data_IF_879709860589
#
_entry.id   IF_879709860589
#
_cell.length_a   1.000
_cell.length_b   1.000
_cell.length_c   1.000
_cell.angle_alpha   90.00
_cell.angle_beta   90.00
_cell.angle_gamma   90.00
#
_symmetry.space_group_name_H-M   'P 1'
#
loop_
_entity.id
_entity.type
_entity.pdbx_description
1 polymer ?
#
# COMPACT_ATOMS: atom_id res chain seq x y z
N UNK A 1 11.28 10.79 -5.96
CA UNK A 1 11.65 9.51 -6.80
C UNK A 1 13.00 8.76 -6.79
N UNK A 2 14.14 10.14 -6.67
CA UNK A 2 15.34 9.35 -6.19
C UNK A 2 15.23 8.12 -5.42
N UNK A 3 14.78 7.94 -4.17
CA UNK A 3 14.76 7.08 -3.71
C UNK A 3 14.21 5.65 -4.13
N UNK A 4 12.88 5.77 -4.98
CA UNK A 4 12.82 4.48 -5.75
C UNK A 4 14.04 4.02 -6.30
N UNK A 5 14.79 4.92 -7.26
CA UNK A 5 16.19 4.43 -7.94
C UNK A 5 17.04 4.06 -7.39
N UNK A 6 17.13 4.56 -6.32
CA UNK A 6 18.34 3.89 -5.17
C UNK A 6 17.78 2.33 -5.03
N UNK A 7 16.98 2.13 -4.52
CA UNK A 7 16.63 1.00 -4.40
C UNK A 7 16.38 -0.05 -5.50
N UNK A 8 16.23 0.11 -6.90
CA UNK A 8 16.25 -0.75 -7.86
C UNK A 8 17.32 -0.81 -8.51
N UNK A 9 18.11 0.19 -8.09
CA UNK A 9 19.69 0.29 -8.48
C UNK A 9 20.32 -0.83 -7.40
N UNK A 10 19.98 -0.52 -6.15
CA UNK A 10 20.53 -1.97 -4.83
C UNK A 10 20.22 -2.92 -5.44
N UNK A 11 19.15 -3.45 -5.92
CA UNK A 11 18.31 -4.53 -5.84
C UNK A 11 18.91 -5.30 -7.03
N UNK A 12 18.96 -4.07 -8.15
CA UNK A 12 19.93 -5.10 -9.75
C UNK A 12 20.97 -5.79 -9.33
N UNK A 13 21.86 -5.78 -8.08
CA UNK A 13 23.37 -6.41 -7.51
C UNK A 13 23.02 -7.39 -7.01
N UNK A 14 21.31 -7.73 -6.81
CA UNK A 14 21.02 -9.30 -6.10
C UNK A 14 20.49 -10.10 -7.18
N UNK A 15 21.37 -11.38 -7.34
CA UNK A 15 20.78 -12.62 -8.27
C UNK A 15 20.14 -13.30 -7.47
N UNK A 16 18.85 -13.55 -7.72
CA UNK A 16 18.07 -13.60 -8.86
C UNK A 16 17.34 -12.83 -8.54
N UNK A 17 17.04 -11.44 -8.38
CA UNK A 17 16.21 -10.71 -8.91
C UNK A 17 15.91 -10.37 -9.97
N UNK A 18 14.48 -9.92 -10.63
CA UNK A 18 14.24 -9.86 -11.98
C UNK A 18 13.30 -8.69 -11.60
N UNK A 19 13.51 -7.78 -12.74
CA UNK A 19 12.62 -6.59 -12.86
C UNK A 19 11.77 -6.75 -14.27
N UNK A 20 10.46 -5.97 -14.33
CA UNK A 20 9.15 -6.00 -15.11
C UNK A 20 8.71 -4.95 -15.35
N UNK A 21 8.35 -4.54 -16.74
CA UNK A 21 7.54 -3.15 -16.81
C UNK A 21 6.04 -3.34 -16.76
N UNK A 22 5.59 -2.79 -16.16
CA UNK A 22 4.21 -2.79 -16.29
C UNK A 22 3.34 -2.01 -17.30
N UNK A 23 2.45 -3.02 -17.75
CA UNK A 23 1.73 -2.84 -18.98
C UNK A 23 0.81 -1.21 -18.68
N UNK A 24 0.54 -0.70 -19.90
CA UNK A 24 -0.07 0.71 -19.52
C UNK A 24 -1.60 0.19 -18.91
N UNK A 25 -2.14 1.23 -17.33
CA UNK A 25 -2.85 0.93 -17.15
C UNK A 25 -4.20 1.42 -17.66
N UNK A 26 -5.14 0.80 -18.15
CA UNK A 26 -6.79 0.99 -18.05
C UNK A 26 -7.49 2.06 -17.40
N UNK A 27 -7.36 2.85 -18.21
CA UNK A 27 -8.18 4.22 -16.95
C UNK A 27 -9.75 3.95 -16.65
N UNK A 28 -10.57 3.29 -17.55
CA UNK A 28 -11.77 2.85 -17.11
C UNK A 28 -11.76 1.78 -15.73
N UNK A 29 -10.53 1.63 -15.45
CA UNK A 29 -10.51 0.54 -14.19
C UNK A 29 -10.19 1.41 -12.95
N UNK A 30 -9.66 2.73 -13.43
CA UNK A 30 -9.84 3.57 -12.18
C UNK A 30 -10.74 4.02 -12.12
N UNK A 31 -11.27 4.54 -12.94
CA UNK A 31 -13.44 4.72 -12.75
C UNK A 31 -14.08 4.15 -12.54
N UNK A 32 -14.15 2.96 -12.37
CA UNK A 32 -14.80 1.46 -11.95
C UNK A 32 -14.18 1.85 -9.95
N UNK A 33 -13.12 2.03 -9.79
CA UNK A 33 -13.52 2.08 -8.29
C UNK A 33 -12.91 3.55 -7.91
N UNK A 34 -13.04 4.41 -8.45
CA UNK A 34 -12.72 5.70 -7.70
C UNK A 34 -14.19 6.76 -8.88
N UNK A 35 -14.36 7.65 -8.07
CA UNK A 35 -14.95 8.85 -8.77
C UNK A 35 -14.48 9.45 -10.01
N UNK A 36 -15.16 9.11 -10.93
CA UNK A 36 -15.03 9.39 -12.40
C UNK A 36 -14.63 11.01 -12.70
N UNK A 37 -15.27 11.91 -11.59
CA UNK A 37 -14.78 12.95 -12.00
C UNK A 37 -13.60 13.40 -11.47
N UNK A 38 -13.36 12.37 -10.35
CA UNK A 38 -11.86 12.67 -9.54
C UNK A 38 -10.53 12.15 -10.56
N UNK A 39 -11.04 11.07 -11.23
CA UNK A 39 -10.18 10.23 -12.05
C UNK A 39 -9.86 11.35 -13.22
N UNK A 40 -11.32 11.81 -13.78
CA UNK A 40 -11.03 13.23 -15.12
C UNK A 40 -10.07 14.19 -14.88
N UNK A 41 -10.17 14.82 -13.46
CA UNK A 41 -9.77 15.83 -13.27
C UNK A 41 -8.01 15.63 -13.15
N UNK A 42 -7.83 14.79 -12.36
CA UNK A 42 -6.50 13.71 -11.65
C UNK A 42 -5.75 13.88 -13.53
N UNK A 43 -6.50 13.13 -14.61
CA UNK A 43 -5.81 13.11 -15.64
C UNK A 43 -5.32 14.07 -16.86
N UNK A 44 -6.35 15.20 -16.30
CA UNK A 44 -6.15 16.72 -17.30
C UNK A 44 -5.82 17.37 -16.67
N UNK A 45 -5.30 17.67 -15.19
CA UNK A 45 -5.33 18.85 -14.84
C UNK A 45 -6.10 19.68 -13.69
N UNK A 46 -7.31 19.42 -14.83
CA UNK A 46 -8.29 20.36 -13.84
C UNK A 46 -9.62 19.60 -13.78
N UNK A 47 -10.21 20.31 -12.81
CA UNK A 47 -10.01 21.49 -12.22
C UNK A 47 -8.79 21.17 -11.25
N UNK A 48 -7.92 22.58 -10.93
CA UNK A 48 -6.79 22.57 -10.62
C UNK A 48 -6.75 21.95 -9.36
N UNK A 49 -7.91 22.75 -8.38
CA UNK A 49 -8.37 22.12 -6.54
C UNK A 49 -8.31 20.56 -6.92
N UNK A 50 -9.17 19.96 -7.91
CA UNK A 50 -9.55 18.60 -7.46
C UNK A 50 -8.26 17.62 -7.78
N UNK A 51 -7.33 18.00 -9.13
CA UNK A 51 -5.89 17.65 -9.61
C UNK A 51 -5.21 17.27 -8.72
N UNK A 52 -4.82 18.16 -7.80
CA UNK A 52 -4.02 18.41 -6.53
C UNK A 52 -4.50 18.61 -5.23
N UNK A 53 -5.50 17.46 -5.01
CA UNK A 53 -6.01 17.50 -3.75
C UNK A 53 -5.39 16.51 -2.83
N UNK A 54 -4.96 15.37 -3.13
CA UNK A 54 -3.92 14.51 -2.85
C UNK A 54 -2.56 15.53 -2.08
N UNK A 55 -2.14 16.55 -2.62
CA UNK A 55 -0.79 17.25 -2.42
C UNK A 55 0.16 17.28 -3.23
N UNK A 56 -0.06 16.51 -4.38
CA UNK A 56 1.38 16.53 -5.21
C UNK A 56 0.86 17.84 -6.30
N UNK A 57 2.28 18.72 -5.92
CA UNK A 57 1.94 20.06 -6.56
C UNK A 57 3.93 20.11 -6.97
N UNK A 58 3.73 20.87 -7.92
CA UNK A 58 3.07 20.96 -9.33
C UNK A 58 2.38 19.89 -9.88
N UNK A 59 1.08 19.83 -10.39
CA UNK A 59 0.86 18.56 -10.99
C UNK A 59 1.10 19.36 -12.80
N UNK A 60 1.62 18.01 -13.64
CA UNK A 60 2.35 17.92 -14.66
C UNK A 60 1.90 16.74 -15.25
N UNK A 61 1.98 16.46 -16.42
CA UNK A 61 1.88 14.95 -17.10
C UNK A 61 2.73 14.02 -16.53
N UNK A 62 4.06 14.14 -16.64
CA UNK A 62 4.94 13.33 -15.73
C UNK A 62 4.62 12.76 -14.48
N UNK A 63 3.77 13.60 -13.66
CA UNK A 63 3.61 13.32 -12.22
C UNK A 63 2.17 11.76 -12.67
N UNK A 64 1.07 12.60 -13.44
CA UNK A 64 0.05 11.88 -13.91
C UNK A 64 0.95 10.39 -14.23
N UNK A 65 1.84 10.36 -15.17
CA UNK A 65 2.10 9.46 -15.92
C UNK A 65 2.85 8.51 -14.58
N UNK A 66 3.48 9.14 -14.17
CA UNK A 66 4.32 8.44 -12.90
C UNK A 66 3.21 7.88 -11.61
N UNK A 67 2.24 8.57 -11.70
CA UNK A 67 0.89 7.99 -10.80
C UNK A 67 0.31 6.51 -11.41
N UNK A 68 0.34 6.88 -12.67
CA UNK A 68 -0.62 5.99 -13.82
C UNK A 68 0.76 4.26 -13.49
N UNK A 69 1.66 4.58 -13.83
CA UNK A 69 2.52 3.66 -13.93
C UNK A 69 3.14 2.73 -12.49
N UNK A 70 2.86 3.57 -11.50
CA UNK A 70 2.66 3.54 -10.07
C UNK A 70 1.42 2.03 -9.97
N UNK A 71 0.52 2.66 -10.09
CA UNK A 71 -0.87 1.81 -9.94
C UNK A 71 -0.51 0.34 -11.18
N UNK A 72 -0.14 0.07 -12.41
CA UNK A 72 -0.29 -0.46 -13.20
C UNK A 72 0.94 -1.37 -12.35
N UNK A 73 2.10 -1.12 -11.90
CA UNK A 73 2.76 -1.95 -11.16
C UNK A 73 2.50 -2.49 -10.18
N UNK A 74 1.87 -2.03 -9.32
CA UNK A 74 0.44 -2.80 -8.70
C UNK A 74 0.18 -4.28 -8.69
N UNK A 75 -0.48 -3.89 -9.45
CA UNK A 75 -1.34 -4.88 -10.71
C UNK A 75 -0.39 -6.09 -11.01
N UNK A 76 0.36 -5.37 -11.34
CA UNK A 76 1.79 -6.55 -12.18
C UNK A 76 2.29 -7.15 -11.12
N UNK A 77 2.60 -7.04 -9.90
CA UNK A 77 3.33 -7.10 -8.72
C UNK A 77 2.37 -8.36 -8.40
N UNK A 78 0.88 -7.74 -8.34
CA UNK A 78 -0.11 -9.19 -7.65
C UNK A 78 -0.24 -10.30 -8.47
N UNK A 79 0.10 -9.87 -10.41
CA UNK A 79 -0.13 -10.98 -11.22
C UNK A 79 1.13 -11.84 -10.69
N UNK A 80 2.12 -11.49 -10.73
CA UNK A 80 3.54 -12.24 -10.51
C UNK A 80 4.02 -12.29 -9.53
N UNK A 81 3.08 -12.27 -8.09
CA UNK A 81 3.00 -12.85 -7.03
C UNK A 81 1.88 -13.92 -7.08
N UNK A 82 1.08 -14.34 -7.41
CA UNK A 82 0.41 -15.39 -7.88
C UNK A 82 0.87 -16.34 -8.83
N UNK A 83 2.21 -15.90 -9.62
CA UNK A 83 2.60 -16.85 -10.27
C UNK A 83 4.20 -17.65 -9.69
N UNK A 84 4.81 -16.47 -9.56
CA UNK A 84 5.98 -16.58 -8.42
C UNK A 84 5.86 -16.72 -6.84
N UNK A 85 4.70 -17.08 -6.09
CA UNK A 85 4.81 -16.80 -4.90
C UNK A 85 5.11 -15.79 -4.29
N UNK A 86 6.08 -14.89 -4.87
CA UNK A 86 6.12 -13.95 -4.43
C UNK A 86 7.07 -12.62 -5.50
N UNK A 87 6.93 -11.01 -5.25
CA UNK A 87 6.94 -9.99 -5.65
C UNK A 87 6.81 -8.87 -5.34
N UNK A 88 7.58 -7.66 -5.93
CA UNK A 88 7.32 -6.43 -4.68
C UNK A 88 7.06 -5.53 -6.37
N UNK A 89 6.19 -4.85 -5.92
CA UNK A 89 6.05 -3.10 -6.42
C UNK A 89 7.10 -2.09 -5.73
N UNK A 90 8.33 -1.75 -6.30
CA UNK A 90 9.31 -0.76 -5.32
C UNK A 90 8.61 0.70 -5.61
N UNK A 91 7.29 0.87 -5.14
CA UNK A 91 6.09 2.79 -5.30
C UNK A 91 5.40 2.60 -4.21
N UNK A 92 4.82 3.32 -4.21
CA UNK A 92 3.68 3.54 -3.14
C UNK A 92 2.64 2.47 -3.27
N UNK A 93 2.07 1.94 -2.34
CA UNK A 93 0.30 1.65 -2.48
C UNK A 93 -1.32 2.61 -2.19
N UNK A 94 -0.52 3.88 -2.16
CA UNK A 94 -1.63 5.30 -2.29
C UNK A 94 -2.84 4.33 -1.14
N UNK A 95 -1.78 4.43 0.15
CA UNK A 95 -3.51 3.48 0.95
C UNK A 95 -4.21 4.82 1.68
N UNK A 96 -4.08 6.01 1.56
CA UNK A 96 -5.06 7.45 1.73
C UNK A 96 -5.65 7.56 0.84
N UNK A 97 -5.91 7.13 -0.31
CA UNK A 97 -6.56 7.67 -1.19
C UNK A 97 -8.05 6.57 -1.07
N UNK A 98 -8.70 7.64 -1.38
CA UNK A 98 -10.35 7.54 -0.57
C UNK A 98 -11.00 7.28 -2.12
N UNK A 99 -12.20 6.61 -2.07
CA UNK A 99 -13.36 6.34 -3.54
C UNK A 99 -13.39 7.33 -4.17
N UNK A 100 -13.75 8.80 -3.34
CA UNK A 100 -14.09 9.79 -4.25
C UNK A 100 -12.99 10.86 -4.32
N UNK A 101 -11.83 10.53 -3.91
CA UNK A 101 -10.17 12.12 -3.88
C UNK A 101 -9.30 11.42 -2.89
N UNK A 102 -8.23 11.64 -3.45
CA UNK A 102 -6.90 11.22 -3.16
C UNK A 102 -6.55 11.94 -2.12
N UNK A 103 -5.72 11.67 -0.74
CA UNK A 103 -5.09 12.33 0.16
C UNK A 103 -3.49 12.25 1.07
N UNK A 104 -2.82 12.80 1.48
CA UNK A 104 -1.54 12.79 1.53
C UNK A 104 -0.52 11.90 0.67
N UNK A 105 -0.24 12.22 0.09
CA UNK A 105 0.37 11.94 -1.21
C UNK A 105 -0.13 11.03 -2.09
N UNK A 106 -1.42 10.40 -1.55
CA UNK A 106 -2.07 8.65 -2.28
C UNK A 106 -2.79 9.73 -3.48
N UNK A 107 -3.03 9.48 -4.57
CA UNK A 107 -3.78 9.52 -5.58
C UNK A 107 -4.96 8.80 -5.91
N UNK A 108 -4.61 6.74 -6.16
CA UNK A 108 -5.36 6.11 -6.70
C UNK A 108 -4.88 5.13 -5.75
N UNK A 109 -5.74 4.21 -5.06
CA UNK A 109 -5.78 3.42 -4.26
C UNK A 109 -5.22 1.74 -4.94
N UNK A 110 -3.92 1.72 -5.04
CA UNK A 110 -3.69 0.74 -5.77
C UNK A 110 -3.82 -0.69 -5.30
N UNK A 111 -3.62 -0.63 -3.65
CA UNK A 111 -4.24 -1.80 -3.02
C UNK A 111 -5.80 -2.22 -3.34
N UNK A 112 -6.41 -1.50 -3.15
CA UNK A 112 -8.17 -1.78 -3.72
C UNK A 112 -8.00 -2.03 -4.88
N UNK A 113 -7.42 -1.40 -5.82
CA UNK A 113 -7.01 -1.83 -7.63
C UNK A 113 -7.19 -3.65 -7.85
N UNK A 114 -5.96 -3.75 -7.16
CA UNK A 114 -5.77 -5.41 -6.41
C UNK A 114 -7.28 -6.23 -6.92
N UNK A 115 -7.83 -5.94 -5.55
CA UNK A 115 -8.75 -6.42 -5.28
C UNK A 115 -9.38 -5.91 -6.38
N UNK A 116 -9.89 -5.33 -6.54
CA UNK A 116 -11.52 -5.01 -7.61
C UNK A 116 -10.69 -5.73 -9.24
N UNK A 117 -9.49 -6.35 -9.60
CA UNK A 117 -8.78 -6.53 -11.34
C UNK A 117 -9.17 -8.55 -10.26
N UNK A 118 -8.71 -8.89 -9.37
CA UNK A 118 -9.37 -10.07 -9.36
C UNK A 118 -10.48 -10.43 -7.98
N UNK A 119 -11.82 -10.14 -8.55
CA UNK A 119 -12.70 -10.56 -7.56
C UNK A 119 -13.04 -11.21 -7.10
N UNK A 120 -12.36 -13.08 -7.93
CA UNK A 120 -12.49 -14.04 -7.40
C UNK A 120 -11.62 -14.16 -6.04
N UNK A 121 -10.54 -13.56 -6.31
CA UNK A 121 -9.47 -13.79 -4.92
C UNK A 121 -9.62 -13.01 -3.49
N UNK A 122 -9.60 -13.24 -2.62
CA UNK A 122 -9.17 -12.91 -1.23
C UNK A 122 -8.13 -12.34 -1.07
N UNK A 123 -8.12 -10.84 -1.08
CA UNK A 123 -6.92 -9.93 -1.03
C UNK A 123 -6.68 -8.74 0.50
N UNK A 124 -5.95 -9.76 1.49
CA UNK A 124 -5.36 -9.07 2.49
C UNK A 124 -4.54 -8.34 2.35
N UNK A 125 -4.51 -6.79 3.11
CA UNK A 125 -4.02 -5.62 3.31
C UNK A 125 -3.41 -5.62 4.46
N UNK A 126 -1.96 -6.32 4.69
CA UNK A 126 -1.21 -5.85 6.11
C UNK A 126 -0.76 -4.38 5.94
N UNK A 127 -0.73 -3.66 6.70
CA UNK A 127 -0.45 -2.34 6.11
C UNK A 127 0.26 -2.04 7.90
N UNK A 128 1.68 -1.64 7.47
CA UNK A 128 2.81 -1.34 8.38
C UNK A 128 3.41 0.10 8.16
N UNK A 129 2.41 1.02 7.39
CA UNK A 129 2.95 2.69 7.47
C UNK A 129 2.58 2.92 8.62
N UNK A 130 3.61 3.66 9.05
CA UNK A 130 3.05 4.51 10.34
C UNK A 130 1.42 5.62 10.42
N UNK A 131 1.11 5.60 9.41
CA UNK A 131 -0.49 6.34 8.99
C UNK A 131 -1.35 5.20 8.96
N UNK A 132 -2.43 5.00 9.82
CA UNK A 132 -3.23 3.58 9.27
C UNK A 132 -3.99 4.07 7.43
N UNK A 133 -4.31 2.97 7.18
CA UNK A 133 -4.46 2.75 6.01
C UNK A 133 -6.15 3.28 5.38
N UNK A 134 -6.83 4.22 6.17
CA UNK A 134 -7.79 4.82 6.19
C UNK A 134 -8.60 5.06 4.49
N UNK A 135 -7.97 4.92 3.68
CA UNK A 135 -8.85 4.82 2.50
C UNK A 135 -8.48 3.67 1.98
N UNK A 136 -8.01 2.75 1.85
CA UNK A 136 -8.17 0.71 1.82
C UNK A 136 -9.38 0.69 2.49
N UNK A 137 -9.06 0.80 4.08
CA UNK A 137 -10.24 0.77 5.02
C UNK A 137 -11.65 0.93 4.23
N UNK A 138 -11.63 2.16 3.76
CA UNK A 138 -13.13 2.92 3.09
C UNK A 138 -13.46 1.54 1.75
N UNK A 139 -12.52 1.28 1.31
CA UNK A 139 -13.32 0.31 0.09
C UNK A 139 -13.71 -0.92 0.86
N UNK A 140 -13.17 -1.37 1.39
CA UNK A 140 -14.10 -3.15 2.16
C UNK A 140 -15.29 -3.24 1.79
N UNK A 141 -15.83 -1.59 1.95
CA UNK A 141 -17.29 -1.27 2.15
C UNK A 141 -17.97 -1.85 0.40
N UNK A 142 -17.07 -1.55 -0.32
CA UNK A 142 -17.72 -1.27 -1.59
C UNK A 142 -16.75 -2.81 -2.71
N UNK A 143 -15.69 -3.53 -1.89
CA UNK A 143 -15.18 -4.93 -2.22
C UNK A 143 -15.09 -5.83 -1.26
N UNK A 144 -15.95 -6.85 -1.57
CA UNK A 144 -16.48 -7.88 -0.12
C UNK A 144 -14.76 -8.95 -0.34
N UNK A 145 -14.24 -8.43 -1.32
CA UNK A 145 -12.85 -9.48 -1.47
C UNK A 145 -11.62 -8.85 -1.33
N UNK A 146 -11.44 -7.57 -0.20
CA UNK A 146 -10.80 -7.14 0.30
C UNK A 146 -11.25 -6.71 1.51
N UNK A 147 -10.05 -7.06 2.26
CA UNK A 147 -9.91 -7.07 3.79
C UNK A 147 -8.37 -6.13 4.29
N UNK A 148 -8.64 -4.99 4.99
CA UNK A 148 -7.80 -4.58 5.61
C UNK A 148 -7.42 -4.05 6.72
N UNK A 149 -5.83 -4.46 7.29
CA UNK A 149 -4.96 -4.41 8.54
C UNK A 149 -4.29 -3.94 8.71
N UNK A 150 -4.44 -2.64 9.51
CA UNK A 150 -3.11 -1.90 9.51
C UNK A 150 -2.65 -1.29 10.89
N UNK A 151 -1.48 -1.49 11.12
CA UNK A 151 -0.97 -1.52 12.54
C UNK A 151 -0.38 0.30 12.22
N UNK A 152 -0.78 1.57 12.62
CA UNK A 152 -0.36 2.10 12.54
C UNK A 152 0.67 2.84 14.01
N UNK A 153 1.30 4.28 14.05
CA UNK A 153 2.13 4.80 15.43
C UNK A 153 0.71 6.07 15.58
N UNK A 154 0.36 6.52 14.57
CA UNK A 154 -0.46 7.62 13.74
C UNK A 154 -1.39 7.52 13.23
N UNK A 155 -2.79 8.28 13.76
CA UNK A 155 -4.06 7.93 13.59
C UNK A 155 -4.75 9.05 12.64
N UNK A 156 -4.98 8.69 11.33
CA UNK A 156 -5.48 9.20 10.00
C UNK A 156 -6.67 9.26 9.95
N UNK A 157 -7.75 8.73 10.53
CA UNK A 157 -8.85 8.53 10.61
C UNK A 157 -8.92 7.06 9.83
N UNK A 158 -8.62 6.41 10.14
CA UNK A 158 -8.21 5.28 10.17
C UNK A 158 -10.21 4.29 10.50
N UNK A 159 -11.01 3.98 9.57
CA UNK A 159 -12.25 3.54 10.21
C UNK A 159 -12.13 2.16 10.72
N UNK A 160 -12.83 1.34 11.29
CA UNK A 160 -12.95 0.04 11.74
C UNK A 160 -14.21 -0.50 10.68
N UNK A 161 -14.39 -1.45 10.24
CA UNK A 161 -15.11 -1.98 9.58
C UNK A 161 -15.41 -3.80 10.23
N UNK A 162 -15.97 -4.19 9.17
CA UNK A 162 -15.91 -5.94 9.69
C UNK A 162 -14.96 -6.36 8.78
N UNK A 163 -14.38 -5.82 7.59
CA UNK A 163 -12.84 -6.35 6.91
C UNK A 163 -12.31 -5.43 7.34
N UNK A 164 -12.18 -4.45 8.23
CA UNK A 164 -11.36 -3.46 8.22
C UNK A 164 -10.52 -3.18 9.39
N UNK A 165 -9.78 -3.68 10.45
CA UNK A 165 -9.34 -4.17 11.35
C UNK A 165 -7.44 -3.19 11.82
N UNK A 166 -8.25 -2.67 13.13
CA UNK A 166 -6.41 -1.49 13.47
C UNK A 166 -6.13 -1.62 14.27
N UNK A 167 -4.77 -1.85 14.66
CA UNK A 167 -4.03 -1.65 15.91
C UNK A 167 -3.73 -0.37 15.74
N UNK A 168 -3.85 0.50 16.91
CA UNK A 168 -3.12 1.48 17.23
C UNK A 168 -1.76 1.31 18.29
N UNK A 169 -0.36 1.14 18.07
CA UNK A 169 0.41 1.26 18.42
C UNK A 169 1.81 2.21 18.07
N UNK A 170 2.01 3.24 19.48
CA UNK A 170 3.00 3.79 19.06
C UNK A 170 4.37 3.08 18.65
N UNK A 171 5.06 3.68 17.86
CA UNK A 171 6.34 3.01 16.70
C UNK A 171 7.73 3.45 17.60
N UNK A 172 7.70 3.06 19.05
CA UNK A 172 8.77 3.49 19.38
C UNK A 172 9.63 1.49 20.12
N UNK A 173 10.80 1.91 20.72
CA UNK A 173 11.79 0.94 20.73
C UNK A 173 11.04 0.11 21.77
N UNK A 174 10.20 1.08 22.94
CA UNK A 174 9.62 0.41 24.12
C UNK A 174 8.28 -0.54 23.51
N UNK A 175 7.72 0.03 22.46
CA UNK A 175 6.67 -1.06 22.23
C UNK A 175 6.94 -1.85 20.80
N UNK A 176 8.33 -2.17 20.63
CA UNK A 176 8.35 -3.16 19.82
C UNK A 176 7.83 -4.36 19.67
N UNK A 177 7.57 -5.01 20.92
CA UNK A 177 6.93 -6.72 21.18
C UNK A 177 5.80 -6.29 21.24
N UNK A 178 4.79 -5.03 21.36
CA UNK A 178 3.67 -4.93 20.91
C UNK A 178 3.39 -5.18 19.56
N UNK A 179 4.23 -4.06 18.89
CA UNK A 179 4.40 -4.47 17.19
C UNK A 179 4.06 -5.80 16.84
N UNK A 180 5.06 -6.19 17.19
CA UNK A 180 5.65 -7.68 16.82
C UNK A 180 4.31 -8.68 16.71
N UNK A 181 3.81 -8.73 17.56
CA UNK A 181 2.14 -9.32 18.18
C UNK A 181 1.59 -8.69 17.32
N UNK A 182 1.56 -7.46 17.12
CA UNK A 182 0.40 -6.92 15.75
C UNK A 182 0.69 -7.86 14.69
N UNK A 183 1.47 -7.84 14.31
CA UNK A 183 1.87 -8.80 12.60
C UNK A 183 1.75 -9.91 12.79
N UNK A 184 2.30 -10.86 14.08
CA UNK A 184 1.13 -12.47 13.87
C UNK A 184 0.05 -12.31 14.09
N UNK A 185 -1.02 -11.46 14.68
CA UNK A 185 -2.58 -11.47 14.39
C UNK A 185 -2.97 -11.32 13.13
N UNK A 186 -1.79 -10.25 12.33
CA UNK A 186 -2.86 -9.50 10.93
C UNK A 186 -2.35 -11.20 10.88
N UNK A 187 -1.49 -12.25 10.51
CA UNK A 187 -1.23 -12.75 9.94
C UNK A 187 -2.13 -14.09 10.05
N UNK A 188 -2.51 -14.52 11.51
CA UNK A 188 -3.68 -15.49 11.96
C UNK A 188 -4.85 -14.74 11.06
N UNK A 189 -5.59 -13.23 11.25
CA UNK A 189 -6.63 -12.55 10.61
C UNK A 189 -6.32 -13.09 9.03
N UNK A 190 -5.17 -13.23 8.42
CA UNK A 190 -4.96 -13.48 6.87
C UNK A 190 -5.80 -14.66 6.52
N UNK A 191 -5.13 -15.76 7.43
CA UNK A 191 -5.29 -17.08 7.40
C UNK A 191 -6.84 -17.66 7.65
N UNK A 192 -7.35 -16.89 9.03
CA UNK A 192 -8.85 -17.43 9.10
C UNK A 192 -9.59 -16.59 8.46
N UNK A 193 -9.46 -15.89 7.52
CA UNK A 193 -10.07 -15.01 6.44
C UNK A 193 -10.49 -15.81 4.93
N UNK A 194 -8.57 -16.63 5.04
CA UNK A 194 -8.58 -17.16 4.05
C UNK A 194 -8.22 -16.77 2.78
N UNK A 195 -6.92 -16.03 2.86
CA UNK A 195 -6.46 -15.08 1.99
C UNK A 195 -5.65 -15.64 0.58
N UNK A 196 -6.30 -15.27 -0.53
CA UNK A 196 -5.63 -15.77 -1.41
C UNK A 196 -4.19 -15.41 -1.68
N UNK A 197 -4.25 -13.99 -1.48
CA UNK A 197 -2.96 -13.19 -1.54
C UNK A 197 -2.79 -11.86 -0.36
N UNK A 198 -1.85 -11.92 -0.02
CA UNK A 198 -1.49 -10.67 0.97
C UNK A 198 -0.67 -9.28 0.41
N UNK A 199 -0.70 -8.40 0.79
CA UNK A 199 -0.43 -7.68 0.19
C UNK A 199 0.11 -6.68 1.26
N UNK A 200 1.54 -6.51 1.46
CA UNK A 200 2.37 -5.95 2.71
C UNK A 200 2.82 -4.68 2.25
N UNK A 201 1.96 -3.76 3.06
CA UNK A 201 2.74 -2.03 2.68
C UNK A 201 3.42 -1.89 3.62
N UNK A 202 4.82 -1.98 2.78
CA UNK A 202 6.11 -2.02 4.04
C UNK A 202 5.94 -0.68 4.27
N UNK A 203 5.53 0.54 4.78
CA UNK A 203 5.60 1.65 5.24
C UNK A 203 7.28 1.72 5.66
N UNK A 204 8.09 3.01 5.55
CA UNK A 204 9.17 3.71 6.08
C UNK A 204 9.28 4.43 6.79
N UNK A 205 8.20 5.19 7.14
CA UNK A 205 7.58 6.52 7.24
C UNK A 205 7.99 6.46 9.10
N UNK A 206 7.93 4.99 9.72
CA UNK A 206 8.23 4.62 10.81
C UNK A 206 9.16 4.77 11.53
N UNK A 207 10.25 4.89 10.83
CA UNK A 207 11.54 4.82 10.81
C UNK A 207 12.32 6.68 11.14
N UNK A 208 13.08 6.03 12.74
CA UNK A 208 13.22 7.74 13.23
C UNK A 208 14.16 8.90 12.90
N UNK A 209 14.55 8.84 11.74
CA UNK A 209 15.30 9.44 10.66
C UNK A 209 14.27 10.20 9.49
N UNK A 210 12.98 9.32 9.25
CA UNK A 210 12.28 10.21 8.63
C UNK A 210 11.30 11.50 8.85
N UNK A 211 12.09 12.60 8.18
CA UNK A 211 11.64 13.80 8.63
C UNK A 211 9.95 14.40 8.30
N UNK A 212 8.95 13.87 8.27
CA UNK A 212 7.96 13.79 8.40
C UNK A 212 6.78 12.45 9.42
N UNK A 213 7.89 11.60 9.51
CA UNK A 213 7.75 10.66 10.62
C UNK A 213 7.70 11.32 12.34
N UNK A 214 6.53 10.54 13.18
CA UNK A 214 6.58 10.68 14.46
C UNK A 214 7.08 9.77 15.31
N UNK A 215 7.52 8.48 14.70
CA UNK A 215 8.12 7.28 14.88
C UNK A 215 9.62 7.08 14.95
N UNK A 216 9.94 6.45 16.08
CA UNK A 216 11.09 5.93 16.54
C UNK A 216 11.68 4.60 16.55
N UNK A 217 11.38 4.23 15.61
CA UNK A 217 11.94 2.76 14.83
C UNK A 217 13.43 2.73 14.57
N UNK A 218 14.79 2.43 15.26
CA UNK A 218 15.59 2.19 13.95
C UNK A 218 15.86 0.86 13.07
N UNK A 219 17.08 1.54 12.38
CA UNK A 219 17.23 0.35 11.14
C UNK A 219 16.99 -0.90 11.74
N UNK A 220 17.51 -1.14 13.04
CA UNK A 220 17.85 -2.83 13.35
C UNK A 220 15.85 -2.75 13.65
N UNK A 221 15.10 -2.25 14.14
CA UNK A 221 13.81 -2.35 14.08
C UNK A 221 13.20 -2.88 13.04
N UNK A 222 13.63 -2.08 12.00
CA UNK A 222 12.78 -2.28 10.82
C UNK A 222 13.29 -3.37 10.13
N UNK A 223 14.75 -3.83 10.17
CA UNK A 223 15.20 -4.83 9.99
C UNK A 223 14.37 -6.06 10.36
N UNK A 224 14.39 -6.26 11.65
CA UNK A 224 13.42 -7.12 12.45
C UNK A 224 11.49 -7.53 11.86
N UNK A 225 11.51 -6.17 11.53
CA UNK A 225 9.99 -6.22 11.30
C UNK A 225 9.87 -6.74 9.71
N UNK A 226 10.98 -6.72 9.37
CA UNK A 226 10.95 -6.93 7.74
C UNK A 226 11.37 -8.99 7.84
N UNK A 227 12.01 -9.20 8.20
CA UNK A 227 12.28 -10.52 8.89
C UNK A 227 11.51 -11.11 9.46
N UNK A 228 10.52 -10.40 10.29
CA UNK A 228 9.57 -11.63 11.19
C UNK A 228 8.07 -11.22 9.75
N UNK A 229 7.64 -10.67 9.23
CA UNK A 229 6.60 -10.22 8.33
C UNK A 229 6.86 -11.66 6.65
N UNK A 230 8.54 -11.90 6.30
CA UNK A 230 8.92 -12.71 5.07
C UNK A 230 8.95 -13.64 5.59
N UNK A 231 8.99 -13.83 7.09
CA UNK A 231 9.56 -15.70 7.74
C UNK A 231 8.08 -15.99 7.56
N UNK A 232 7.05 -15.06 8.17
CA UNK A 232 5.55 -15.72 8.54
C UNK A 232 4.83 -15.88 7.18
N UNK A 233 4.71 -14.69 6.57
CA UNK A 233 4.47 -15.12 4.74
C UNK A 233 5.29 -16.70 4.25
N UNK A 234 6.20 -17.19 4.38
CA UNK A 234 7.21 -18.20 4.03
C UNK A 234 6.03 -19.42 4.71
N UNK A 235 5.72 -19.27 6.06
CA UNK A 235 5.12 -20.13 6.70
C UNK A 235 3.79 -20.30 6.35
N UNK A 236 2.73 -19.21 5.70
CA UNK A 236 1.77 -19.16 5.32
C UNK A 236 1.38 -19.69 4.18
N UNK A 237 2.10 -20.34 3.19
CA UNK A 237 2.42 -20.91 1.89
C UNK A 237 1.86 -22.46 2.06
#
# INVERSE_FOLDING_TARGET
MEKLALVAQALNEYDPVRFYEPEALDIEVLKQLHDENYVNAFLTGEPRKLATIQSFKPWNEQLRDAVLCVNAGQIKAAELAFEYGLSANIAQGFHHASPDFGCAYCTFNGLALVAQQYPDKRIFILDCDQHGGNGTAEFVLKLPNLYNFSIYGQAFGCGCYERAETRHIHQTQGNFSEYQHAIHEGFAAAQAWGADLIIYQAGMDCHQDDPHGSAWFSTDLIEKREELVFRLAKQSQ
#
